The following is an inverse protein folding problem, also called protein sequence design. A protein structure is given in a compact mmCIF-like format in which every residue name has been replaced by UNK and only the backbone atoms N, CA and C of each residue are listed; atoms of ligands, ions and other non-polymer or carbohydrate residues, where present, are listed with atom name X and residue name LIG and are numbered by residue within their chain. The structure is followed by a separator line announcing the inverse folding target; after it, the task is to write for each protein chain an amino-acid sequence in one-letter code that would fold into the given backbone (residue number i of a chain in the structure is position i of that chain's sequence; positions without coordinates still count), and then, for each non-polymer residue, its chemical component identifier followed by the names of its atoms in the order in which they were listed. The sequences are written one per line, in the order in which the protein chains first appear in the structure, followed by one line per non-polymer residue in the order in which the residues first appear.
data_IF_272102474028
#
_entry.id   IF_272102474028
#
_cell.length_a   1.000
_cell.length_b   1.000
_cell.length_c   1.000
_cell.angle_alpha   90.00
_cell.angle_beta   90.00
_cell.angle_gamma   90.00
#
_symmetry.space_group_name_H-M   'P 1'
#
loop_
_entity.id
_entity.type
_entity.pdbx_description
1 polymer ?
#
# COMPACT_ATOMS: atom_id res chain seq x y z
N UNK A 1 3.20 16.96 -14.65
CA UNK A 1 2.96 17.95 -13.66
C UNK A 1 2.47 16.83 -12.23
N UNK A 2 3.29 17.52 -11.00
CA UNK A 2 3.32 16.53 -9.96
C UNK A 2 1.74 17.09 -9.77
N UNK A 3 0.73 16.17 -9.79
CA UNK A 3 -0.68 16.75 -9.56
C UNK A 3 -0.59 16.51 -7.67
N UNK A 4 -1.00 17.15 -6.76
CA UNK A 4 -0.83 17.73 -5.38
C UNK A 4 -2.68 16.99 -5.02
N UNK A 5 -2.34 15.45 -4.99
CA UNK A 5 -3.11 15.19 -4.55
C UNK A 5 -3.63 15.19 -2.75
N UNK A 6 -4.25 15.91 -2.76
CA UNK A 6 -5.09 16.22 -0.92
C UNK A 6 -5.98 14.75 -0.92
N UNK A 7 -5.43 14.11 -0.11
CA UNK A 7 -6.39 12.42 -0.09
C UNK A 7 -6.85 13.27 1.99
N UNK A 8 -7.87 13.07 2.02
CA UNK A 8 -8.75 12.78 3.39
C UNK A 8 -8.14 12.06 4.57
N UNK A 9 -8.17 12.45 5.49
CA UNK A 9 -7.24 11.76 6.66
C UNK A 9 -8.05 10.59 6.57
N UNK A 10 -9.32 9.80 6.65
CA UNK A 10 -9.52 8.78 6.91
C UNK A 10 -9.49 7.69 5.47
N UNK A 11 -9.31 8.24 4.23
CA UNK A 11 -8.50 7.51 3.11
C UNK A 11 -7.60 7.14 3.21
N UNK A 12 -6.24 8.06 3.87
CA UNK A 12 -5.00 7.79 4.35
C UNK A 12 -5.02 7.13 5.70
N UNK A 13 -5.96 7.05 6.70
CA UNK A 13 -5.88 5.61 7.37
C UNK A 13 -6.21 4.31 7.14
N UNK A 14 -7.47 4.01 6.80
CA UNK A 14 -7.50 2.79 5.76
C UNK A 14 -6.06 2.06 4.91
N UNK A 15 -5.52 3.44 4.46
CA UNK A 15 -4.36 3.31 3.75
C UNK A 15 -3.21 2.45 4.45
N UNK A 16 -3.18 3.40 5.31
CA UNK A 16 -1.88 2.53 6.57
C UNK A 16 -2.11 1.36 7.23
N UNK A 17 -3.67 1.12 7.14
CA UNK A 17 -3.79 0.05 8.02
C UNK A 17 -3.88 -1.11 7.12
N UNK A 18 -3.75 -0.97 5.79
CA UNK A 18 -3.82 -1.71 4.52
C UNK A 18 -2.40 -2.15 4.78
N UNK A 19 -1.41 -1.32 4.81
CA UNK A 19 -0.32 -0.89 4.57
C UNK A 19 0.31 -2.47 5.63
N UNK A 20 -0.19 -1.67 7.14
CA UNK A 20 -0.23 -2.44 8.32
C UNK A 20 0.09 -4.57 8.00
N UNK A 21 -1.55 -4.67 7.73
CA UNK A 21 -2.23 -5.65 7.61
C UNK A 21 -1.04 -6.37 6.36
N UNK A 22 -1.33 -6.26 5.81
CA UNK A 22 -0.12 -6.90 4.45
C UNK A 22 1.52 -7.08 5.03
N UNK A 23 2.15 -5.45 6.05
CA UNK A 23 3.49 -6.11 6.37
C UNK A 23 3.40 -7.40 7.41
N UNK A 24 1.92 -7.28 8.30
CA UNK A 24 2.39 -8.69 9.38
C UNK A 24 1.78 -9.94 8.13
N UNK A 25 1.43 -9.53 7.03
CA UNK A 25 1.27 -11.42 6.18
C UNK A 25 2.63 -11.60 5.69
N UNK A 26 3.40 -10.66 6.04
CA UNK A 26 5.39 -11.03 4.89
C UNK A 26 5.94 -11.63 6.23
N UNK A 27 5.60 -11.42 7.90
CA UNK A 27 6.36 -12.04 8.88
C UNK A 27 6.16 -13.12 9.53
N UNK A 28 5.92 -14.33 7.84
CA UNK A 28 5.06 -15.55 8.17
C UNK A 28 4.37 -15.59 9.32
N UNK A 29 2.87 -15.78 9.39
CA UNK A 29 2.17 -15.89 10.47
C UNK A 29 1.48 -17.32 10.49
N UNK A 30 0.96 -17.97 11.83
CA UNK A 30 0.06 -19.26 11.82
C UNK A 30 -0.80 -19.07 10.59
N UNK A 31 -1.20 -20.16 9.76
CA UNK A 31 -2.31 -20.18 8.89
C UNK A 31 -3.73 -19.69 9.50
N UNK A 32 -4.01 -19.75 10.64
CA UNK A 32 -5.50 -18.93 10.95
C UNK A 32 -4.78 -17.48 10.92
N UNK A 33 -4.38 -16.82 11.40
CA UNK A 33 -3.78 -15.66 11.73
C UNK A 33 -3.67 -15.11 10.04
N UNK A 34 -2.82 -15.95 9.30
CA UNK A 34 -3.01 -15.44 7.63
C UNK A 34 -4.24 -15.03 6.70
N UNK A 35 -5.15 -16.39 7.12
CA UNK A 35 -6.75 -16.62 6.70
C UNK A 35 -7.38 -14.97 6.84
N UNK A 36 -7.19 -14.75 8.78
CA UNK A 36 -8.03 -13.75 9.30
C UNK A 36 -7.29 -12.24 8.58
N UNK A 37 -6.07 -12.41 8.29
CA UNK A 37 -5.37 -10.76 7.50
C UNK A 37 -5.63 -10.95 5.86
N UNK A 38 -5.99 -12.12 5.35
CA UNK A 38 -6.39 -11.89 4.11
C UNK A 38 -7.62 -11.52 4.13
N UNK A 39 -8.57 -12.01 4.74
CA UNK A 39 -9.99 -11.41 4.96
C UNK A 39 -9.69 -10.10 5.55
N UNK A 40 -9.00 -9.52 6.09
CA UNK A 40 -8.86 -8.06 7.02
C UNK A 40 -8.31 -7.46 5.39
N UNK A 41 -7.36 -7.44 4.59
CA UNK A 41 -7.05 -7.16 3.55
C UNK A 41 -8.04 -6.82 2.27
N UNK A 42 -8.86 -8.13 2.35
CA UNK A 42 -9.70 -7.93 1.13
C UNK A 42 -11.34 -6.67 1.76
N UNK A 43 -11.26 -6.57 2.76
CA UNK A 43 -12.30 -5.40 3.47
C UNK A 43 -11.75 -4.19 3.58
N UNK A 44 -10.59 -3.72 3.67
CA UNK A 44 -9.78 -2.71 4.07
C UNK A 44 -9.50 -2.66 2.34
N UNK A 45 -9.30 -2.99 0.79
CA UNK A 45 -9.11 -2.76 -0.47
C UNK A 45 -10.52 -2.55 -0.35
N UNK A 46 -11.60 -3.26 -0.20
CA UNK A 46 -13.24 -2.54 -0.79
C UNK A 46 -13.27 -1.29 0.53
N UNK A 47 -13.09 -1.06 0.97
CA UNK A 47 -13.59 -0.02 1.35
C UNK A 47 -12.76 1.26 1.17
N UNK A 48 -11.50 1.05 1.06
CA UNK A 48 -10.39 2.22 -0.05
C UNK A 48 -11.36 2.30 -1.39
N UNK A 49 -11.86 1.27 -1.84
CA UNK A 49 -12.03 1.50 -3.56
C UNK A 49 -13.63 1.96 -3.87
N UNK A 50 -14.39 1.63 -2.50
CA UNK A 50 -16.02 2.51 -2.23
C UNK A 50 -15.62 3.73 -1.27
N UNK A 51 -14.49 4.64 -1.17
CA UNK A 51 -14.69 5.60 -0.08
C UNK A 51 -14.92 6.68 -0.95
N UNK A 52 -16.28 7.60 -0.37
CA UNK A 52 -16.79 8.61 -1.17
C UNK A 52 -15.60 9.54 -1.78
N UNK A 53 -14.66 10.16 -1.41
CA UNK A 53 -12.89 11.12 -2.18
C UNK A 53 -13.33 10.42 -3.70
N UNK A 54 -13.35 9.14 -3.99
CA UNK A 54 -13.03 8.45 -5.25
C UNK A 54 -14.89 9.16 -6.24
N UNK A 55 -15.72 9.39 -6.06
CA UNK A 55 -16.49 9.53 -6.26
C UNK A 55 -16.67 11.05 -7.22
N UNK A 56 -15.34 12.28 -6.43
CA UNK A 56 -14.87 13.09 -7.21
C UNK A 56 -13.58 13.12 -7.64
N UNK A 57 -12.74 12.29 -7.29
CA UNK A 57 -11.58 12.20 -7.93
C UNK A 57 -11.54 10.84 -8.61
N UNK A 58 -10.19 11.02 -9.53
CA UNK A 58 -10.09 9.55 -10.44
C UNK A 58 -9.57 8.28 -9.64
N UNK A 59 -9.86 6.88 -9.00
CA UNK A 59 -9.56 6.25 -8.68
C UNK A 59 -8.20 5.31 -9.79
N UNK A 60 -7.51 6.20 -10.43
CA UNK A 60 -6.34 5.76 -11.21
C UNK A 60 -5.20 4.86 -10.44
N UNK A 61 -4.59 4.30 -11.38
CA UNK A 61 -3.20 3.28 -10.73
C UNK A 61 -2.05 4.88 -9.87
N UNK A 62 -2.37 6.03 -10.45
CA UNK A 62 -1.17 6.93 -10.29
C UNK A 62 -1.98 7.57 -8.80
N UNK A 63 -2.99 7.96 -9.11
CA UNK A 63 -3.67 8.71 -7.44
C UNK A 63 -3.70 7.13 -6.60
N UNK A 64 -3.21 5.45 -6.73
CA UNK A 64 -3.36 4.76 -5.81
C UNK A 64 -2.00 4.83 -5.33
N UNK A 65 -1.21 4.65 -6.28
CA UNK A 65 0.74 5.09 -5.87
C UNK A 65 0.67 6.41 -5.25
N UNK A 66 -0.33 7.72 -5.35
CA UNK A 66 -0.12 8.67 -4.32
C UNK A 66 -0.75 8.44 -2.98
N UNK A 67 -1.72 8.12 -3.26
CA UNK A 67 -2.31 7.73 -1.46
C UNK A 67 -1.94 6.65 -1.11
N UNK A 68 -0.73 5.88 -1.92
CA UNK A 68 0.61 4.74 -0.71
C UNK A 68 1.02 5.70 -0.08
N UNK A 69 1.78 6.91 -0.89
CA UNK A 69 3.01 7.65 -0.86
C UNK A 69 2.37 8.63 0.15
N UNK A 70 1.77 8.62 0.06
CA UNK A 70 0.95 9.58 1.63
C UNK A 70 0.70 9.08 3.19
N UNK A 71 0.04 7.63 2.87
CA UNK A 71 0.01 6.46 3.70
C UNK A 71 0.95 6.56 4.75
N UNK A 72 2.09 6.73 3.83
CA UNK A 72 3.62 6.23 4.21
C UNK A 72 4.11 7.57 4.95
N UNK A 73 4.01 8.54 4.01
CA UNK A 73 4.57 9.83 4.82
C UNK A 73 3.63 10.52 5.93
N UNK A 74 2.65 10.44 5.78
CA UNK A 74 1.73 10.67 6.94
C UNK A 74 2.57 10.08 8.55
N UNK A 75 1.80 10.90 9.91
CA UNK A 75 1.93 10.54 11.14
C UNK A 75 1.70 9.02 11.32
N UNK A 76 2.24 8.27 11.70
CA UNK A 76 2.01 6.68 12.18
C UNK A 76 2.42 5.94 11.01
N UNK A 77 2.76 6.30 9.75
CA UNK A 77 2.41 5.64 8.57
C UNK A 77 3.97 4.90 8.99
N UNK A 78 3.67 3.82 8.04
CA UNK A 78 5.40 2.72 7.75
C UNK A 78 5.39 2.49 6.51
N UNK A 79 6.89 1.82 6.01
CA UNK A 79 7.05 1.71 4.57
C UNK A 79 6.03 0.48 4.22
N UNK A 80 5.59 -0.55 3.26
CA UNK A 80 5.21 -1.27 3.15
C UNK A 80 6.52 -2.55 3.12
N UNK A 81 6.49 -3.92 3.66
CA UNK A 81 7.48 -4.50 2.81
C UNK A 81 7.35 -4.79 1.58
N UNK A 82 8.89 -4.70 0.56
CA UNK A 82 8.72 -5.19 -0.62
C UNK A 82 8.77 -6.60 -0.93
N UNK A 83 8.24 -7.60 -1.54
CA UNK A 83 8.93 -8.65 -2.06
C UNK A 83 9.69 -8.74 -3.31
N UNK A 84 10.74 -9.21 -2.93
CA UNK A 84 11.79 -9.29 -4.00
C UNK A 84 11.99 -11.16 -4.60
N UNK A 85 12.11 -11.71 -5.90
CA UNK A 85 12.93 -12.74 -6.07
C UNK A 85 14.08 -12.46 -6.10
N UNK A 86 14.83 -13.14 -5.36
CA UNK A 86 16.16 -13.30 -4.97
C UNK A 86 16.93 -14.43 -5.03
N UNK A 87 17.43 -14.82 -6.32
CA UNK A 87 17.94 -16.02 -6.44
C UNK A 87 17.23 -17.49 -6.49
N UNK A 88 16.07 -17.07 -6.92
CA UNK A 88 15.00 -18.03 -7.09
C UNK A 88 13.98 -18.15 -5.67
N UNK A 89 14.21 -17.16 -4.77
CA UNK A 89 13.64 -17.38 -3.74
C UNK A 89 12.52 -15.92 -3.24
N UNK A 90 11.44 -16.06 -2.87
CA UNK A 90 10.89 -15.01 -2.63
C UNK A 90 11.31 -14.33 -1.50
N UNK A 91 12.00 -13.03 -1.27
CA UNK A 91 12.32 -12.38 -0.07
C UNK A 91 11.91 -11.17 0.44
N UNK A 92 10.99 -11.05 1.68
CA UNK A 92 10.91 -9.80 1.82
C UNK A 92 11.83 -8.92 2.39
N UNK A 93 11.85 -7.96 1.95
CA UNK A 93 12.93 -6.80 1.91
C UNK A 93 12.25 -5.76 3.33
N UNK A 94 13.01 -5.55 4.30
CA UNK A 94 12.94 -4.22 5.02
C UNK A 94 12.45 -3.31 4.25
N UNK A 95 10.87 -2.52 4.77
CA UNK A 95 10.73 -1.28 4.21
C UNK A 95 11.74 0.02 4.33
N UNK A 96 12.02 0.15 3.24
CA UNK A 96 13.17 1.42 2.84
C UNK A 96 14.24 0.94 2.37
N UNK A 97 14.78 -0.73 2.26
CA UNK A 97 15.95 -1.19 1.55
C UNK A 97 15.83 -0.85 0.11
N UNK A 98 14.53 -0.87 -1.09
CA UNK A 98 14.53 -1.00 -2.15
C UNK A 98 13.99 -0.01 -2.68
N UNK A 99 14.15 1.09 -2.42
CA UNK A 99 13.12 2.68 -2.43
C UNK A 99 14.19 3.19 -3.16
N UNK A 100 15.50 3.28 -3.78
CA UNK A 100 16.57 3.85 -4.51
C UNK A 100 15.94 3.73 -6.15
N UNK A 101 15.28 3.03 -6.91
CA UNK A 101 14.81 2.87 -7.83
C UNK A 101 13.51 3.35 -8.34
N UNK A 102 13.96 4.74 -9.06
CA UNK A 102 12.87 5.51 -10.26
C UNK A 102 12.19 4.12 -10.75
N UNK A 103 10.77 4.48 -10.77
CA UNK A 103 9.48 4.27 -11.53
C UNK A 103 10.25 4.46 -12.94
N UNK A 104 10.36 3.49 -13.80
CA UNK A 104 10.66 4.15 -15.44
C UNK A 104 9.66 5.01 -16.03
N UNK A 105 10.04 6.07 -16.59
CA UNK A 105 9.14 7.64 -16.83
C UNK A 105 8.17 6.43 -17.89
N UNK A 106 6.72 6.65 -17.47
CA UNK A 106 5.73 5.98 -18.79
C UNK A 106 5.95 6.17 -20.19
N UNK A 107 7.15 5.64 -20.83
CA UNK A 107 6.88 5.34 -22.46
C UNK A 107 5.30 4.84 -23.10
N UNK A 108 4.21 5.63 -23.40
CA UNK A 108 4.97 6.17 -24.95
C UNK A 108 3.37 7.37 -25.21
#
# INVERSE_FOLDING_TARGET
MAENWLFPAALIHLKQESIRAYNETSATPTPERRAELDQRLFRLSVRIGEHPHWREHPHTPDARIALHRAAVAAPGGEPAVEKRVIGGRLTALPPGIGSEWQYPPATR
#
